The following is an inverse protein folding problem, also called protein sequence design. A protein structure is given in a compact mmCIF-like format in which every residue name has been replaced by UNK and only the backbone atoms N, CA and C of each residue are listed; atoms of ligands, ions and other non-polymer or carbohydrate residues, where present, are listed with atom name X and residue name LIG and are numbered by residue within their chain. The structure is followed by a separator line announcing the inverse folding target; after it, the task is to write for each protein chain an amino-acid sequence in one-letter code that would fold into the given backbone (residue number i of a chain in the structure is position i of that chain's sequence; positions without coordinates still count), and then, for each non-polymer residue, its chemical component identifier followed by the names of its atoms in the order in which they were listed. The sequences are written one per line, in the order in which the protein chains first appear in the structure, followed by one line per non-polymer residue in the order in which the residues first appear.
data_IF_856577628535
#
_entry.id   IF_856577628535
#
_cell.length_a   1.000
_cell.length_b   1.000
_cell.length_c   1.000
_cell.angle_alpha   90.00
_cell.angle_beta   90.00
_cell.angle_gamma   90.00
#
_symmetry.space_group_name_H-M   'P 1'
#
loop_
_entity.id
_entity.type
_entity.pdbx_description
1 polymer ?
#
# COMPACT_ATOMS: atom_id res chain seq x y z
N UNK A 1 13.03 13.51 -29.98
CA UNK A 1 12.68 12.82 -29.25
C UNK A 1 11.35 11.86 -29.21
N UNK A 2 10.55 11.24 -29.75
CA UNK A 2 9.25 11.05 -30.04
C UNK A 2 8.69 10.68 -28.45
N UNK A 3 7.68 11.21 -27.97
CA UNK A 3 7.02 11.02 -26.74
C UNK A 3 6.37 9.74 -26.91
N UNK A 4 6.77 8.76 -25.69
CA UNK A 4 6.31 7.32 -25.89
C UNK A 4 4.82 6.66 -26.17
N UNK A 5 3.96 7.78 -25.55
CA UNK A 5 2.71 7.58 -25.06
C UNK A 5 1.82 8.97 -25.80
N UNK A 6 0.51 8.38 -26.50
CA UNK A 6 -0.18 9.47 -26.86
C UNK A 6 -1.38 9.33 -26.37
N UNK A 7 -1.99 10.63 -25.84
CA UNK A 7 -3.07 10.61 -24.86
C UNK A 7 -4.26 9.79 -26.02
N UNK A 8 -5.11 8.88 -25.55
CA UNK A 8 -6.60 8.22 -26.26
C UNK A 8 -6.80 9.84 -26.60
N UNK A 9 -7.82 9.89 -27.89
CA UNK A 9 -8.66 10.40 -28.10
C UNK A 9 -9.99 11.24 -27.04
N UNK A 10 -10.89 11.76 -27.10
CA UNK A 10 -11.71 11.70 -25.66
C UNK A 10 -13.42 10.91 -26.51
N UNK A 11 -13.01 10.72 -27.58
CA UNK A 11 -13.87 9.93 -28.35
C UNK A 11 -13.94 8.38 -27.71
N UNK A 12 -12.77 8.10 -27.52
CA UNK A 12 -12.44 6.74 -27.11
C UNK A 12 -12.50 6.26 -25.47
N UNK A 13 -12.45 7.85 -24.82
CA UNK A 13 -12.44 7.34 -23.35
C UNK A 13 -13.66 6.72 -22.66
N UNK A 14 -13.49 6.12 -21.58
CA UNK A 14 -14.84 5.42 -21.04
C UNK A 14 -16.36 6.51 -20.62
N UNK A 15 -17.39 5.94 -21.53
CA UNK A 15 -18.75 6.54 -21.67
C UNK A 15 -19.88 6.41 -21.22
N UNK A 16 -20.33 5.08 -20.64
CA UNK A 16 -20.76 4.22 -20.33
C UNK A 16 -21.17 4.42 -18.84
N UNK A 17 -22.12 4.78 -18.40
CA UNK A 17 -22.93 4.71 -17.25
C UNK A 17 -23.74 3.38 -17.02
N UNK A 18 -23.13 2.81 -15.66
CA UNK A 18 -23.91 2.16 -14.60
C UNK A 18 -24.43 2.65 -13.62
N UNK A 19 -25.68 2.29 -13.41
CA UNK A 19 -26.39 2.91 -11.88
C UNK A 19 -26.61 1.36 -11.12
N UNK A 20 -26.34 1.29 -9.69
CA UNK A 20 -26.36 0.38 -8.54
C UNK A 20 -26.93 0.90 -7.70
N UNK A 21 -27.82 0.50 -7.16
CA UNK A 21 -28.93 0.54 -6.06
C UNK A 21 -27.58 0.06 -4.47
N UNK A 22 -27.53 0.56 -3.61
CA UNK A 22 -26.80 -0.45 -2.17
C UNK A 22 -27.71 0.18 -1.31
N UNK A 23 -27.35 -0.95 -0.20
CA UNK A 23 -27.94 -0.21 0.91
C UNK A 23 -26.46 0.60 1.80
N UNK A 24 -26.91 1.50 2.95
CA UNK A 24 -25.76 2.22 3.37
C UNK A 24 -24.93 1.30 4.35
N UNK A 25 -25.04 0.34 4.68
CA UNK A 25 -23.86 -0.67 5.25
C UNK A 25 -22.60 -1.20 3.94
N UNK A 26 -23.36 -1.35 2.47
CA UNK A 26 -22.76 -1.80 1.26
C UNK A 26 -22.20 -0.34 1.18
N UNK A 27 -22.14 0.37 0.68
CA UNK A 27 -21.91 1.84 0.32
C UNK A 27 -20.95 2.16 1.42
N UNK A 28 -20.65 2.22 2.99
CA UNK A 28 -19.59 2.19 3.88
C UNK A 28 -18.86 1.45 3.55
N UNK A 29 -18.47 -0.20 3.06
CA UNK A 29 -17.96 -1.22 2.84
C UNK A 29 -17.18 -0.51 2.01
N UNK A 30 -17.77 -0.24 0.99
CA UNK A 30 -17.35 -0.18 -0.58
C UNK A 30 -15.83 1.34 -0.65
N UNK A 31 -17.00 2.06 -0.27
CA UNK A 31 -15.68 3.66 0.39
C UNK A 31 -14.77 3.07 1.01
N UNK A 32 -14.62 2.48 2.43
CA UNK A 32 -13.68 1.79 2.95
C UNK A 32 -12.83 0.93 2.22
N UNK A 33 -12.65 0.03 1.24
CA UNK A 33 -12.19 -0.57 0.62
C UNK A 33 -11.33 0.17 -0.59
N UNK A 34 -12.48 0.99 -1.07
CA UNK A 34 -11.85 2.07 -2.25
C UNK A 34 -10.54 2.61 -1.60
N UNK A 35 -10.96 3.36 -0.23
CA UNK A 35 -9.76 3.94 0.37
C UNK A 35 -8.83 3.57 0.35
N UNK A 36 -8.92 2.18 1.07
CA UNK A 36 -7.80 1.39 1.37
C UNK A 36 -7.10 1.50 0.56
N UNK A 37 -6.97 1.22 -1.11
CA UNK A 37 -6.50 0.99 -1.94
C UNK A 37 -6.09 2.33 -3.05
N UNK A 38 -6.30 3.20 -2.21
CA UNK A 38 -6.43 4.42 -2.80
C UNK A 38 -6.98 5.04 -4.02
N UNK A 39 -8.33 4.31 -4.32
CA UNK A 39 -8.98 4.59 -5.45
C UNK A 39 -10.42 5.33 -5.17
N UNK A 40 -10.88 6.10 -6.45
CA UNK A 40 -11.90 5.95 -6.66
C UNK A 40 -13.14 4.67 -5.99
N UNK A 41 -14.22 5.40 -5.60
CA UNK A 41 -15.25 4.23 -6.02
C UNK A 41 -15.47 3.56 -7.04
N UNK A 42 -15.78 4.78 -8.21
CA UNK A 42 -15.79 4.38 -9.29
C UNK A 42 -14.54 3.44 -9.90
N UNK A 43 -13.38 3.52 -9.75
CA UNK A 43 -12.67 3.05 -10.00
C UNK A 43 -12.32 1.63 -9.63
N UNK A 44 -12.44 1.46 -8.53
CA UNK A 44 -12.42 0.84 -7.30
C UNK A 44 -13.64 -0.90 -7.91
N UNK A 45 -15.06 -0.23 -7.82
CA UNK A 45 -16.26 -1.05 -8.35
C UNK A 45 -15.46 -1.36 -9.96
N UNK A 46 -15.41 -0.69 -10.96
CA UNK A 46 -14.73 -0.94 -12.05
C UNK A 46 -13.33 -2.05 -12.40
N UNK A 47 -12.81 -2.20 -11.86
CA UNK A 47 -11.45 -3.04 -11.33
C UNK A 47 -12.05 -4.23 -10.80
N UNK A 48 -12.75 -4.40 -9.89
CA UNK A 48 -13.28 -5.36 -9.11
C UNK A 48 -14.32 -5.89 -9.93
N UNK A 49 -15.08 -5.69 -10.65
CA UNK A 49 -15.91 -6.16 -11.42
C UNK A 49 -15.67 -7.11 -12.89
N UNK A 50 -14.15 -6.35 -13.44
CA UNK A 50 -13.46 -6.70 -14.29
C UNK A 50 -12.68 -7.88 -14.02
N UNK A 51 -12.27 -8.26 -13.08
CA UNK A 51 -11.63 -9.55 -12.19
C UNK A 51 -10.34 -8.95 -12.04
N UNK A 52 -10.12 -7.54 -12.26
CA UNK A 52 -8.66 -7.59 -12.42
C UNK A 52 -8.61 -6.95 -11.07
N UNK A 53 -7.98 -8.20 -10.49
CA UNK A 53 -7.45 -7.97 -8.59
C UNK A 53 -7.53 -6.65 -8.09
N UNK A 54 -8.25 -6.35 -7.54
CA UNK A 54 -8.41 -5.24 -7.09
C UNK A 54 -7.89 -5.58 -5.61
N UNK A 55 -6.20 -5.90 -5.43
CA UNK A 55 -5.59 -6.36 -4.72
C UNK A 55 -5.14 -4.97 -3.91
N UNK A 56 -5.66 -5.06 -2.66
CA UNK A 56 -4.62 -4.52 -1.60
C UNK A 56 -3.98 -4.08 -2.07
N UNK A 57 -3.24 -2.94 -2.45
CA UNK A 57 -1.81 -2.62 -2.44
C UNK A 57 -1.44 -3.71 -1.23
N UNK A 58 -0.87 -4.84 -0.84
CA UNK A 58 -0.01 -5.48 -0.22
C UNK A 58 1.40 -4.93 -0.22
N UNK A 59 1.77 -4.52 -1.55
CA UNK A 59 3.08 -3.25 -1.00
C UNK A 59 2.66 -2.14 -0.18
N UNK A 60 1.82 -1.59 -0.28
CA UNK A 60 1.72 -0.39 0.74
C UNK A 60 1.60 -0.20 2.37
N UNK A 61 0.95 -1.60 2.75
CA UNK A 61 1.02 -1.83 4.32
C UNK A 61 2.19 -2.52 4.03
N UNK A 62 2.82 -2.79 3.47
CA UNK A 62 4.39 -3.87 3.35
C UNK A 62 5.63 -2.66 3.55
N UNK A 63 5.27 -1.66 2.78
CA UNK A 63 5.53 -0.57 2.43
C UNK A 63 6.30 0.50 3.78
N UNK A 64 4.96 0.69 4.56
CA UNK A 64 4.82 0.68 5.72
C UNK A 64 5.74 0.33 6.60
N UNK A 65 5.39 -1.04 6.81
CA UNK A 65 6.09 -1.41 7.46
C UNK A 65 7.94 -1.81 7.81
N UNK A 66 8.30 -1.82 6.40
CA UNK A 66 9.45 -1.63 6.45
C UNK A 66 9.90 0.09 6.82
N UNK A 67 9.14 0.85 6.61
CA UNK A 67 9.69 2.31 6.86
C UNK A 67 9.91 2.75 8.48
N UNK A 68 8.43 1.82 8.75
CA UNK A 68 8.44 1.94 10.44
C UNK A 68 9.81 1.17 11.06
N UNK A 69 10.00 0.04 10.79
CA UNK A 69 11.95 -1.09 10.83
C UNK A 69 12.85 -0.16 10.69
N UNK A 70 12.87 0.52 9.50
CA UNK A 70 14.10 1.47 9.14
C UNK A 70 13.80 2.74 9.71
N UNK A 71 12.77 3.10 10.54
CA UNK A 71 12.89 4.33 11.77
C UNK A 71 13.42 3.65 13.14
N UNK A 72 12.47 2.62 12.84
CA UNK A 72 13.30 2.34 14.78
C UNK A 72 14.59 2.28 14.68
N UNK A 73 15.09 1.57 13.39
CA UNK A 73 16.42 0.84 13.17
C UNK A 73 17.62 2.81 13.79
N UNK A 74 17.13 3.47 12.96
CA UNK A 74 17.75 5.08 12.52
C UNK A 74 17.29 5.24 14.40
N UNK A 75 16.46 5.40 15.41
CA UNK A 75 16.20 6.02 16.48
C UNK A 75 16.84 4.82 17.13
N UNK A 76 17.23 4.02 17.15
CA UNK A 76 18.08 2.95 18.25
C UNK A 76 19.60 3.45 18.06
N UNK A 77 19.69 3.74 16.57
CA UNK A 77 21.37 4.17 16.08
C UNK A 77 21.62 5.56 16.91
N UNK A 78 20.61 6.47 16.89
CA UNK A 78 20.82 7.94 16.95
C UNK A 78 21.36 8.01 18.71
N UNK A 79 20.42 7.00 19.61
CA UNK A 79 20.15 7.21 20.58
C UNK A 79 21.35 6.34 21.20
N UNK A 80 22.21 5.19 20.63
CA UNK A 80 23.45 4.87 21.22
C UNK A 80 24.32 5.61 20.75
N UNK A 81 24.53 6.51 19.77
CA UNK A 81 25.69 7.47 19.42
C UNK A 81 25.59 8.60 20.20
N UNK A 82 24.65 9.17 20.18
CA UNK A 82 24.39 10.44 21.14
C UNK A 82 24.99 10.15 22.55
N UNK A 83 25.17 8.61 23.33
CA UNK A 83 25.43 8.53 24.43
C UNK A 83 26.73 7.86 24.35
N UNK A 84 27.55 7.60 23.40
CA UNK A 84 29.46 7.07 22.86
C UNK A 84 29.17 5.43 23.52
N UNK A 85 27.73 4.92 23.52
CA UNK A 85 27.48 3.33 23.75
C UNK A 85 28.00 2.71 22.49
N UNK A 86 28.00 1.09 22.60
CA UNK A 86 28.32 0.56 21.15
C UNK A 86 26.78 0.14 21.61
N UNK A 87 26.37 -0.46 19.98
CA UNK A 87 25.33 -0.74 19.95
C UNK A 87 24.97 -2.37 20.53
N UNK A 88 23.88 -2.48 21.41
CA UNK A 88 23.39 -3.98 21.17
C UNK A 88 22.85 -4.82 20.33
N UNK A 89 24.07 -5.31 19.55
CA UNK A 89 23.30 -6.41 18.31
C UNK A 89 22.47 -7.62 18.49
N UNK A 90 22.10 -7.75 19.97
CA UNK A 90 21.31 -8.54 20.32
C UNK A 90 19.62 -8.30 20.46
N UNK A 91 19.40 -6.71 20.74
CA UNK A 91 18.29 -5.96 20.48
C UNK A 91 17.95 -5.89 19.45
N UNK A 92 19.24 -5.60 18.56
CA UNK A 92 18.61 -5.50 16.91
C UNK A 92 18.44 -6.63 16.38
N UNK A 93 18.56 -8.06 16.79
CA UNK A 93 18.11 -9.51 16.40
C UNK A 93 17.05 -9.54 15.97
N UNK A 94 15.66 -9.08 17.30
CA UNK A 94 14.47 -9.22 17.33
C UNK A 94 13.64 -8.13 16.59
N UNK A 95 14.21 -7.16 15.70
CA UNK A 95 13.98 -6.21 15.29
C UNK A 95 13.67 -6.45 13.09
N UNK A 96 15.28 -7.62 13.60
CA UNK A 96 15.51 -8.08 12.00
C UNK A 96 14.91 -9.21 11.75
N UNK A 97 13.97 -10.22 13.07
CA UNK A 97 13.48 -11.34 13.22
C UNK A 97 12.17 -10.47 12.89
N UNK A 98 11.43 -9.64 12.91
CA UNK A 98 10.17 -9.07 12.71
C UNK A 98 10.02 -8.11 11.46
N UNK A 99 11.42 -7.88 10.86
CA UNK A 99 11.73 -7.66 9.35
C UNK A 99 11.45 -8.80 8.13
N UNK A 100 12.50 -9.61 8.95
CA UNK A 100 12.23 -10.89 8.07
C UNK A 100 10.89 -11.52 7.79
N UNK A 101 10.56 -11.62 9.30
CA UNK A 101 8.81 -12.46 9.07
C UNK A 101 8.12 -11.27 8.14
N UNK A 102 8.11 -9.98 8.31
CA UNK A 102 7.10 -9.24 7.64
C UNK A 102 7.57 -9.38 5.63
N UNK A 103 9.06 -9.46 5.64
CA UNK A 103 9.42 -9.98 4.50
C UNK A 103 8.52 -11.18 3.84
N UNK A 104 9.07 -12.37 4.73
CA UNK A 104 8.33 -13.66 4.37
C UNK A 104 6.96 -13.32 4.25
N UNK A 105 6.06 -12.42 4.66
CA UNK A 105 4.32 -12.39 4.11
C UNK A 105 4.50 -11.50 3.04
N UNK A 106 5.31 -11.06 2.42
CA UNK A 106 5.02 -9.98 1.07
C UNK A 106 5.46 -11.66 0.16
N UNK A 107 6.37 -12.87 0.56
CA UNK A 107 6.68 -13.95 -0.43
C UNK A 107 5.80 -14.69 -0.83
N UNK A 108 4.36 -15.07 0.33
CA UNK A 108 2.92 -15.58 -0.65
C UNK A 108 1.84 -14.73 -1.24
#
# INVERSE_FOLDING_TARGET
MAKPFKKLPEAEKRKIRYEILLSQKEAEEIRTFARIRNLSVADFMRRASLGRRADVRYETEIVLCLREIVQSIRQLHATFSAKDIPLPIDQLGTLIDQALAAMLRISK
#
